data_IF_617377085026
#
_entry.id   IF_617377085026
#
_cell.length_a   1.000
_cell.length_b   1.000
_cell.length_c   1.000
_cell.angle_alpha   90.00
_cell.angle_beta   90.00
_cell.angle_gamma   90.00
#
_symmetry.space_group_name_H-M   'P 1'
#
loop_
_entity.id
_entity.type
_entity.pdbx_description
1 polymer ?
#
# COMPACT_ATOMS: atom_id res chain seq x y z
N UNK A 1 22.30 9.79 -0.43
CA UNK A 1 21.58 10.39 -1.17
C UNK A 1 21.40 9.54 -3.13
N UNK A 2 20.73 10.04 -4.14
CA UNK A 2 20.46 9.41 -5.12
C UNK A 2 21.52 9.75 -5.85
N UNK A 3 22.48 8.79 -6.70
CA UNK A 3 23.24 9.26 -7.58
C UNK A 3 23.21 9.57 -8.73
N UNK A 4 21.85 9.61 -9.21
CA UNK A 4 21.39 9.34 -10.76
C UNK A 4 20.30 10.37 -10.91
N UNK A 5 20.88 11.25 -11.70
CA UNK A 5 19.47 12.21 -12.03
C UNK A 5 17.93 11.64 -12.95
N UNK A 6 18.53 10.35 -13.41
CA UNK A 6 17.42 10.01 -14.53
C UNK A 6 17.19 8.04 -14.62
N UNK A 7 18.32 7.79 -13.52
CA UNK A 7 18.60 6.03 -13.24
C UNK A 7 17.55 5.96 -12.10
N UNK A 8 17.14 4.63 -11.80
CA UNK A 8 17.00 4.09 -10.50
C UNK A 8 17.30 4.38 -9.56
N UNK A 9 17.41 4.93 -8.21
CA UNK A 9 17.29 5.18 -7.03
C UNK A 9 17.49 3.58 -6.08
N UNK A 10 17.04 2.67 -6.44
CA UNK A 10 17.21 1.24 -5.66
C UNK A 10 18.42 1.08 -5.39
N UNK A 11 18.66 0.65 -4.46
CA UNK A 11 19.53 -0.55 -3.71
C UNK A 11 20.00 -2.00 -4.30
N UNK A 12 21.52 -2.16 -4.64
CA UNK A 12 21.58 -3.59 -5.52
C UNK A 12 21.09 -4.88 -3.93
N UNK A 13 20.51 -5.64 -4.72
CA UNK A 13 20.28 -6.58 -3.64
C UNK A 13 21.10 -7.59 -3.86
N UNK A 14 21.56 -8.10 -3.35
CA UNK A 14 22.27 -9.83 -3.17
C UNK A 14 22.16 -10.66 -1.71
N UNK A 15 21.53 -11.43 -2.61
CA UNK A 15 21.08 -12.87 -1.24
C UNK A 15 22.44 -13.91 -1.34
N UNK A 16 22.91 -14.12 -0.37
CA UNK A 16 23.93 -15.38 -0.30
C UNK A 16 24.94 -15.04 -1.43
N UNK A 17 25.19 -13.99 -2.19
CA UNK A 17 26.33 -13.36 -2.86
C UNK A 17 25.35 -13.72 -4.20
N UNK A 18 25.07 -13.90 -4.39
CA UNK A 18 24.12 -13.58 -5.77
C UNK A 18 23.08 -12.56 -5.89
N UNK A 19 23.59 -12.17 -7.13
CA UNK A 19 22.89 -10.62 -7.43
C UNK A 19 21.46 -10.45 -7.62
N UNK A 20 20.59 -10.48 -7.03
CA UNK A 20 19.32 -10.79 -7.26
C UNK A 20 18.30 -9.01 -7.93
N UNK A 21 18.34 -9.40 -9.29
CA UNK A 21 17.74 -8.00 -9.97
C UNK A 21 15.92 -7.68 -9.18
N UNK A 22 16.20 -6.46 -8.90
CA UNK A 22 14.92 -5.68 -8.31
C UNK A 22 14.19 -5.19 -9.35
N UNK A 23 14.41 -5.01 -10.81
CA UNK A 23 14.19 -4.41 -11.90
C UNK A 23 12.45 -4.95 -11.99
N UNK A 24 11.59 -4.17 -11.58
CA UNK A 24 10.16 -4.46 -12.14
C UNK A 24 9.73 -4.73 -13.36
N UNK A 25 10.04 -5.85 -13.87
CA UNK A 25 9.16 -6.01 -15.64
C UNK A 25 8.18 -5.76 -15.84
N UNK A 26 7.19 -4.97 -16.13
CA UNK A 26 5.88 -4.42 -16.20
C UNK A 26 5.70 -5.61 -17.81
N UNK A 27 5.06 -6.70 -16.94
CA UNK A 27 4.57 -7.79 -18.17
C UNK A 27 3.44 -6.93 -18.41
N UNK A 28 2.96 -6.65 -18.52
CA UNK A 28 1.75 -6.09 -18.32
C UNK A 28 1.35 -4.88 -19.56
N UNK A 29 2.37 -4.92 -20.02
CA UNK A 29 2.66 -3.56 -21.60
C UNK A 29 1.62 -4.11 -22.56
N UNK A 30 1.04 -5.20 -22.79
CA UNK A 30 0.11 -5.04 -23.53
C UNK A 30 -1.33 -4.45 -23.87
N UNK A 31 -1.14 -3.57 -24.22
CA UNK A 31 -2.25 -2.87 -25.21
C UNK A 31 -3.41 -1.56 -23.73
N UNK A 32 -2.67 -1.47 -22.56
CA UNK A 32 -3.22 0.07 -21.80
C UNK A 32 -3.00 1.08 -22.03
N UNK A 33 -3.96 2.22 -22.86
CA UNK A 33 -4.10 3.52 -22.76
C UNK A 33 -3.06 4.40 -22.10
N UNK A 34 -2.50 5.52 -22.70
CA UNK A 34 -1.21 5.91 -21.94
C UNK A 34 -1.95 6.62 -20.51
N UNK A 35 -2.24 6.12 -19.08
CA UNK A 35 -2.63 7.15 -18.26
C UNK A 35 -3.37 6.34 -17.33
N UNK A 36 -3.26 4.86 -17.33
CA UNK A 36 -4.37 3.73 -16.61
C UNK A 36 -2.92 2.76 -16.30
N UNK A 37 -1.48 2.88 -15.89
CA UNK A 37 -0.45 2.16 -15.57
C UNK A 37 -0.78 1.82 -14.63
N UNK A 38 -1.62 1.21 -14.02
CA UNK A 38 -1.08 0.11 -12.66
C UNK A 38 0.46 -0.54 -12.92
N UNK A 39 1.23 0.45 -12.49
CA UNK A 39 2.59 -1.20 -12.23
C UNK A 39 2.72 -1.67 -11.12
N UNK A 40 2.03 -3.02 -11.70
CA UNK A 40 2.22 -4.21 -10.58
C UNK A 40 3.62 -4.47 -10.75
N UNK A 41 4.57 -4.39 -10.13
CA UNK A 41 5.78 -4.31 -10.09
C UNK A 41 6.15 -5.94 -9.10
N UNK A 42 6.32 -6.77 -9.72
CA UNK A 42 6.34 -8.45 -9.27
C UNK A 42 8.03 -8.37 -8.38
N UNK A 43 8.59 -8.42 -7.47
CA UNK A 43 9.42 -7.43 -6.59
C UNK A 43 10.12 -9.17 -6.39
N UNK A 44 11.12 -9.57 -7.08
CA UNK A 44 12.08 -11.28 -6.44
C UNK A 44 11.98 -11.21 -4.91
N UNK A 45 12.26 -9.95 -4.18
CA UNK A 45 12.26 -9.52 -2.54
C UNK A 45 11.22 -10.72 -2.12
N UNK A 46 9.86 -10.49 -2.86
CA UNK A 46 8.82 -11.13 -1.82
C UNK A 46 8.60 -12.04 -1.90
N UNK A 47 9.63 -13.19 -2.72
CA UNK A 47 9.81 -14.80 -2.64
C UNK A 47 10.28 -15.04 -1.58
N UNK A 48 11.39 -14.20 -1.26
CA UNK A 48 12.31 -14.26 0.39
C UNK A 48 11.58 -14.63 1.47
N UNK A 49 11.52 -15.30 2.19
CA UNK A 49 10.34 -15.50 3.51
C UNK A 49 11.36 -14.91 4.53
N UNK A 50 11.16 -13.68 5.47
CA UNK A 50 11.98 -12.70 6.20
C UNK A 50 12.32 -13.94 7.48
N UNK A 51 11.62 -15.17 7.43
CA UNK A 51 11.97 -15.91 8.40
C UNK A 51 13.33 -17.02 8.50
N UNK A 52 13.34 -16.76 6.87
CA UNK A 52 14.62 -17.23 6.74
C UNK A 52 16.44 -16.29 6.78
N UNK A 53 15.85 -15.31 6.78
CA UNK A 53 16.91 -14.37 7.13
C UNK A 53 17.63 -14.07 8.27
N UNK A 54 19.31 -14.64 8.04
CA UNK A 54 19.84 -14.54 9.23
C UNK A 54 20.29 -13.22 9.66
N UNK A 55 20.81 -12.82 8.41
CA UNK A 55 21.24 -11.10 8.78
C UNK A 55 21.09 -10.10 7.42
N UNK A 56 21.14 -9.08 7.37
CA UNK A 56 21.03 -7.90 6.67
C UNK A 56 21.85 -6.83 7.02
N UNK A 57 22.98 -7.07 5.90
CA UNK A 57 24.28 -5.71 6.03
C UNK A 57 23.65 -4.67 4.84
N UNK A 58 23.79 -3.26 4.98
CA UNK A 58 23.85 -2.47 4.24
C UNK A 58 24.88 -1.53 3.82
N UNK A 59 25.67 -1.57 2.76
CA UNK A 59 26.57 -1.12 2.16
C UNK A 59 26.37 0.09 1.56
N UNK A 60 27.45 0.62 2.18
CA UNK A 60 26.96 2.49 1.68
C UNK A 60 27.47 2.35 0.01
N UNK A 61 27.10 3.44 -1.28
CA UNK A 61 27.26 3.40 -2.72
C UNK A 61 28.91 3.38 -2.70
N UNK A 62 29.58 4.57 -1.98
CA UNK A 62 31.45 4.63 -2.22
C UNK A 62 31.85 3.75 -2.12
N UNK A 63 31.39 2.52 -0.71
CA UNK A 63 32.32 1.13 -0.71
C UNK A 63 31.99 0.60 -1.50
N UNK A 64 30.76 0.24 -2.03
CA UNK A 64 29.89 -0.69 -2.80
C UNK A 64 29.93 -1.10 -4.24
N UNK A 65 30.49 0.28 -4.63
CA UNK A 65 31.02 0.31 -5.75
C UNK A 65 32.63 -0.13 -6.42
N UNK A 66 33.44 -0.11 -5.03
CA UNK A 66 34.26 -0.79 -5.00
C UNK A 66 34.32 -2.36 -5.22
N UNK A 67 33.10 -2.73 -4.60
CA UNK A 67 32.94 -4.26 -4.90
C UNK A 67 31.91 -5.09 -6.17
N UNK A 68 31.01 -4.25 -6.10
CA UNK A 68 29.81 -4.16 -7.15
C UNK A 68 30.15 -3.62 -8.40
N UNK A 69 30.77 -2.70 -8.35
CA UNK A 69 30.84 -1.70 -9.55
C UNK A 69 30.05 -0.75 -9.75
N UNK A 70 29.82 -0.13 -10.63
CA UNK A 70 29.07 0.85 -10.83
C UNK A 70 27.09 0.98 -10.78
N UNK A 71 26.74 -0.08 -10.63
CA UNK A 71 25.61 -1.03 -10.14
C UNK A 71 25.42 -0.87 -8.79
N UNK A 72 26.29 -0.69 -7.67
CA UNK A 72 25.95 -0.36 -6.73
C UNK A 72 25.73 0.91 -5.83
N UNK A 73 25.93 1.76 -7.03
CA UNK A 73 26.39 3.41 -6.74
C UNK A 73 25.20 4.00 -5.58
N UNK A 74 24.26 3.30 -5.92
CA UNK A 74 23.26 3.73 -5.01
C UNK A 74 23.37 2.98 -3.28
N UNK A 75 24.34 1.77 -3.48
CA UNK A 75 24.22 0.97 -2.14
C UNK A 75 24.18 -0.45 -2.34
N UNK A 76 24.46 -1.17 -1.58
CA UNK A 76 24.06 -2.70 -1.18
C UNK A 76 23.23 -3.31 -0.41
N UNK A 77 22.30 -3.81 -0.32
CA UNK A 77 22.03 -4.68 0.30
C UNK A 77 22.46 -5.99 0.61
N UNK A 78 23.47 -6.43 1.32
CA UNK A 78 23.51 -7.81 1.37
C UNK A 78 22.49 -8.83 2.25
N UNK A 79 21.81 -9.87 2.16
CA UNK A 79 20.75 -10.39 2.39
C UNK A 79 21.69 -12.03 2.60
N UNK A 80 21.91 -12.37 4.28
CA UNK A 80 22.38 -13.41 4.23
C UNK A 80 21.29 -14.36 5.10
N UNK A 81 20.78 -15.71 4.28
CA UNK A 81 20.15 -16.33 4.89
C UNK A 81 20.61 -17.98 5.98
N UNK A 82 19.23 -18.05 6.63
CA UNK A 82 20.04 -19.30 7.52
C UNK A 82 20.44 -20.42 7.13
N UNK A 83 21.40 -20.98 8.11
CA UNK A 83 22.29 -21.94 7.37
C UNK A 83 22.58 -22.96 8.16
N UNK A 84 22.76 -24.58 7.90
CA UNK A 84 22.79 -25.34 8.79
C UNK A 84 24.00 -25.39 9.78
N UNK A 85 23.82 -25.92 10.88
CA UNK A 85 25.13 -25.81 11.93
C UNK A 85 25.15 -27.09 12.36
N UNK A 86 26.84 -27.12 12.66
CA UNK A 86 27.06 -28.51 13.59
C UNK A 86 26.49 -28.74 14.46
N UNK A 87 26.10 -29.65 15.25
CA UNK A 87 25.19 -29.84 16.99
C UNK A 87 24.07 -30.40 16.38
N UNK A 88 23.00 -30.77 17.38
CA UNK A 88 21.92 -31.61 17.56
C UNK A 88 20.65 -31.01 16.77
N UNK A 89 19.55 -31.88 16.58
CA UNK A 89 18.82 -31.30 15.56
C UNK A 89 18.06 -30.19 16.54
N UNK A 90 17.91 -29.01 15.52
CA UNK A 90 16.79 -27.90 16.31
C UNK A 90 16.14 -27.64 15.59
N UNK A 91 14.92 -27.77 15.80
CA UNK A 91 13.58 -27.51 15.20
C UNK A 91 12.96 -25.87 15.56
N UNK A 92 12.62 -25.50 14.99
CA UNK A 92 11.86 -23.99 15.46
C UNK A 92 10.32 -23.84 14.97
N UNK A 93 9.43 -23.63 15.72
CA UNK A 93 8.04 -23.42 14.97
C UNK A 93 7.90 -22.01 15.77
N UNK A 94 7.43 -21.55 14.80
CA UNK A 94 6.01 -20.15 15.12
C UNK A 94 5.01 -20.09 14.62
N UNK A 95 3.83 -19.45 15.43
CA UNK A 95 2.65 -19.45 14.87
C UNK A 95 2.11 -18.29 15.11
N UNK A 96 1.78 -17.44 14.24
CA UNK A 96 0.80 -15.91 14.74
C UNK A 96 -0.44 -15.54 13.97
N UNK A 97 -1.24 -15.21 14.49
CA UNK A 97 -2.84 -14.83 14.25
C UNK A 97 -2.73 -13.81 13.93
N UNK A 98 -3.50 -13.15 12.24
CA UNK A 98 -3.26 -11.69 12.56
C UNK A 98 -4.66 -11.52 12.40
N UNK A 99 -5.20 -10.32 13.03
CA UNK A 99 -6.18 -9.14 13.06
C UNK A 99 -6.30 -7.92 12.32
N UNK A 100 -6.77 -7.58 10.67
CA UNK A 100 -7.04 -6.89 10.57
C UNK A 100 -8.43 -6.02 10.37
N UNK A 101 -8.15 -4.85 11.22
CA UNK A 101 -10.07 -3.64 11.00
C UNK A 101 -9.44 -2.55 11.19
N UNK A 102 -10.39 -1.83 10.46
CA UNK A 102 -10.66 -0.66 10.09
C UNK A 102 -10.26 0.39 11.79
N UNK A 103 -9.23 0.83 11.65
CA UNK A 103 -8.83 1.84 12.73
C UNK A 103 -9.70 2.86 13.34
N UNK A 104 -10.51 3.29 12.00
CA UNK A 104 -11.72 4.65 12.52
C UNK A 104 -12.50 4.92 11.15
N UNK A 105 -13.36 4.65 11.32
CA UNK A 105 -14.56 5.42 10.20
C UNK A 105 -14.67 6.57 9.77
N UNK A 106 -14.82 7.12 8.52
CA UNK A 106 -14.92 8.05 7.80
C UNK A 106 -16.74 8.64 8.23
N UNK A 107 -16.54 9.88 9.05
CA UNK A 107 -17.42 10.52 9.65
C UNK A 107 -18.40 10.72 8.03
N UNK A 108 -19.92 9.96 8.15
CA UNK A 108 -20.33 10.93 7.42
C UNK A 108 -21.78 11.09 7.55
N UNK A 109 -22.09 12.46 7.03
CA UNK A 109 -23.04 13.49 7.50
C UNK A 109 -24.35 13.09 7.99
N UNK A 110 -25.19 12.83 9.00
CA UNK A 110 -26.26 11.96 9.06
C UNK A 110 -27.19 12.95 8.92
N UNK A 111 -26.99 14.35 8.34
CA UNK A 111 -28.19 15.49 8.48
C UNK A 111 -29.37 14.94 7.19
N UNK A 112 -30.30 14.66 7.84
CA UNK A 112 -31.39 14.19 6.56
C UNK A 112 -32.03 15.04 5.38
N UNK A 113 -31.17 17.16 5.75
CA UNK A 113 -31.40 17.64 4.68
C UNK A 113 -30.10 18.18 4.31
N UNK A 114 -30.47 18.81 3.19
CA UNK A 114 -29.25 19.60 2.41
C UNK A 114 -30.36 20.65 1.69
N UNK A 115 -29.04 21.95 1.33
CA UNK A 115 -29.43 22.44 0.43
C UNK A 115 -29.32 21.80 -0.84
N UNK A 116 -30.30 22.53 -1.64
CA UNK A 116 -30.40 22.17 -3.51
C UNK A 116 -31.89 21.95 -3.55
N UNK A 117 -32.20 22.37 -4.93
CA UNK A 117 -34.07 22.11 -5.63
C UNK A 117 -33.94 20.62 -5.79
N UNK A 118 -35.08 19.94 -6.00
CA UNK A 118 -35.41 18.32 -6.45
C UNK A 118 -34.21 18.63 -7.93
N UNK A 119 -33.43 17.55 -7.74
CA UNK A 119 -32.23 16.94 -9.03
C UNK A 119 -30.89 17.80 -9.15
N UNK A 120 -31.34 19.00 -8.06
CA UNK A 120 -29.83 19.97 -8.48
C UNK A 120 -28.98 19.56 -6.87
N UNK A 121 -27.77 19.03 -6.92
CA UNK A 121 -26.74 19.37 -6.07
C UNK A 121 -26.29 20.11 -6.45
N UNK A 122 -25.79 21.07 -4.68
CA UNK A 122 -24.76 21.87 -4.52
C UNK A 122 -23.42 21.73 -5.48
N UNK A 123 -23.17 20.68 -5.71
CA UNK A 123 -21.58 20.65 -5.84
C UNK A 123 -21.45 20.92 -7.64
N UNK A 124 -22.84 21.19 -8.05
CA UNK A 124 -22.70 21.83 -9.25
C UNK A 124 -22.50 23.53 -9.60
N UNK A 125 -22.86 24.24 -8.23
CA UNK A 125 -22.48 25.62 -7.65
C UNK A 125 -20.97 26.38 -8.03
N UNK A 126 -20.25 25.70 -8.01
CA UNK A 126 -18.59 25.94 -8.57
C UNK A 126 -18.34 27.16 -9.83
N UNK A 127 -19.43 27.18 -10.37
CA UNK A 127 -19.06 28.30 -11.59
C UNK A 127 -19.89 29.87 -11.40
N UNK A 128 -20.66 29.76 -10.14
CA UNK A 128 -21.47 30.83 -10.50
C UNK A 128 -20.31 32.08 -9.67
N UNK A 129 -19.75 32.96 -10.20
CA UNK A 129 -18.82 34.03 -9.98
C UNK A 129 -19.61 34.99 -9.92
N UNK A 130 -20.68 34.98 -8.37
CA UNK A 130 -21.25 35.91 -7.57
C UNK A 130 -21.02 35.76 -6.34
N UNK A 131 -20.42 36.24 -5.91
CA UNK A 131 -19.70 36.97 -3.92
C UNK A 131 -21.26 36.87 -3.43
N UNK A 132 -21.75 36.03 -2.65
CA UNK A 132 -22.74 35.47 -1.49
C UNK A 132 -23.20 36.75 -1.21
N UNK A 133 -24.13 37.76 -1.57
CA UNK A 133 -24.53 38.90 -0.53
C UNK A 133 -24.47 38.63 1.12
N UNK A 134 -24.57 39.20 1.98
CA UNK A 134 -23.97 39.20 3.18
C UNK A 134 -24.90 38.44 3.96
N UNK A 135 -25.29 37.45 4.79
CA UNK A 135 -25.68 36.84 5.46
C UNK A 135 -26.86 38.20 6.23
N UNK A 136 -27.99 37.76 5.63
CA UNK A 136 -28.75 38.74 6.66
C UNK A 136 -30.09 37.84 7.10
N UNK A 137 -29.88 37.35 8.18
CA UNK A 137 -30.98 36.73 8.39
C UNK A 137 -31.15 35.08 7.91
N UNK A 138 -32.16 34.57 8.20
CA UNK A 138 -32.39 32.69 7.76
C UNK A 138 -32.26 32.54 6.47
N UNK A 139 -32.17 33.52 5.32
CA UNK A 139 -32.33 33.43 3.79
C UNK A 139 -31.08 34.03 3.33
N UNK A 140 -30.50 32.53 2.79
CA UNK A 140 -29.26 32.88 2.04
C UNK A 140 -30.00 33.36 0.13
N UNK A 141 -29.77 34.55 -0.39
CA UNK A 141 -30.24 34.50 -1.91
C UNK A 141 -29.77 34.50 -2.39
N UNK A 142 -29.58 33.84 -3.63
CA UNK A 142 -28.11 33.28 -4.68
C UNK A 142 -29.04 33.59 -6.03
N UNK A 143 -28.31 34.82 -7.00
CA UNK A 143 -28.90 34.48 -8.59
C UNK A 143 -28.23 33.67 -9.19
N UNK A 144 -28.83 32.84 -10.13
CA UNK A 144 -27.95 31.74 -10.59
C UNK A 144 -27.15 32.30 -12.25
N UNK A 145 -26.45 31.82 -13.12
CA UNK A 145 -26.13 32.52 -14.55
C UNK A 145 -26.96 31.98 -15.02
N UNK A 146 -28.50 31.56 -15.28
CA UNK A 146 -29.63 32.12 -15.95
C UNK A 146 -30.24 32.99 -15.51
N UNK A 147 -30.14 33.77 -14.58
CA UNK A 147 -30.68 34.90 -13.82
C UNK A 147 -31.87 35.05 -13.23
N UNK A 148 -32.04 33.43 -12.44
CA UNK A 148 -33.44 33.29 -11.60
C UNK A 148 -32.67 33.54 -10.21
N UNK A 149 -33.06 34.04 -9.27
CA UNK A 149 -32.78 34.71 -8.12
C UNK A 149 -33.52 32.95 -7.14
N UNK A 150 -32.66 32.60 -6.46
CA UNK A 150 -33.10 31.26 -5.45
C UNK A 150 -32.91 31.81 -4.31
N UNK A 151 -33.89 31.12 -3.45
CA UNK A 151 -33.85 31.73 -2.08
C UNK A 151 -33.33 29.81 -1.07
N UNK A 152 -32.31 30.06 -0.71
CA UNK A 152 -31.76 28.65 0.10
C UNK A 152 -32.33 28.01 0.84
N UNK A 153 -33.16 29.31 1.97
CA UNK A 153 -33.61 28.35 3.06
C UNK A 153 -35.25 27.55 2.47
N UNK A 154 -35.48 27.91 1.62
CA UNK A 154 -37.31 26.91 0.58
C UNK A 154 -35.94 26.49 0.04
N UNK A 155 -35.01 25.66 -0.57
CA UNK A 155 -34.39 24.75 -0.90
C UNK A 155 -34.26 23.48 -0.04
N UNK A 156 -34.38 23.41 0.98
CA UNK A 156 -34.04 22.38 1.65
C UNK A 156 -35.20 20.97 1.29
N UNK A 157 -34.16 20.41 0.69
CA UNK A 157 -34.60 19.19 0.38
C UNK A 157 -33.81 17.77 1.65
N UNK A 158 -35.26 17.31 1.48
CA UNK A 158 -34.82 15.72 1.92
C UNK A 158 -33.72 14.89 1.27
N UNK A 159 -32.72 13.98 2.20
CA UNK A 159 -31.91 13.42 1.69
C UNK A 159 -31.68 12.10 2.18
N UNK A 160 -31.64 10.90 1.96
CA UNK A 160 -31.42 9.92 2.42
C UNK A 160 -29.77 9.85 2.05
N UNK A 161 -29.07 9.55 3.21
CA UNK A 161 -27.70 9.28 3.13
C UNK A 161 -27.60 7.71 3.70
N UNK A 162 -26.87 7.02 3.11
CA UNK A 162 -26.17 5.47 2.91
C UNK A 162 -24.88 5.71 3.18
N UNK A 163 -24.77 4.88 4.04
CA UNK A 163 -23.20 4.47 4.77
C UNK A 163 -23.11 3.15 4.41
N UNK A 164 -21.96 2.91 3.04
CA UNK A 164 -21.88 2.00 2.33
C UNK A 164 -19.79 1.34 3.00
N UNK A 165 -19.78 1.71 4.40
CA UNK A 165 -18.59 1.28 4.67
C UNK A 165 -18.32 0.14 5.23
N UNK A 166 -20.11 -0.40 5.69
CA UNK A 166 -20.43 -1.98 6.24
C UNK A 166 -20.16 -2.63 5.15
N UNK A 167 -20.34 -2.87 3.91
CA UNK A 167 -20.55 -3.08 2.90
C UNK A 167 -19.05 -3.24 2.08
N UNK A 168 -17.97 -2.30 2.29
CA UNK A 168 -16.82 -2.52 1.65
C UNK A 168 -15.80 -2.95 2.91
N UNK A 169 -15.62 -2.52 4.33
CA UNK A 169 -14.77 -3.22 4.76
C UNK A 169 -15.31 -4.05 6.14
N UNK A 170 -14.45 -5.29 5.90
CA UNK A 170 -14.30 -6.42 6.98
C UNK A 170 -13.42 -6.35 8.28
N UNK A 171 -13.54 -7.78 8.55
CA UNK A 171 -12.66 -7.73 9.66
C UNK A 171 -11.98 -8.97 8.76
N UNK A 172 -10.70 -8.62 8.64
CA UNK A 172 -10.05 -9.94 7.76
C UNK A 172 -8.74 -10.48 9.01
N UNK A 173 -8.73 -11.60 8.79
CA UNK A 173 -7.77 -12.81 9.69
C UNK A 173 -7.16 -13.32 8.56
N UNK A 174 -5.79 -13.04 9.45
CA UNK A 174 -4.36 -13.83 8.99
C UNK A 174 -4.02 -14.71 9.89
N UNK A 175 -3.30 -15.32 9.37
CA UNK A 175 -2.13 -16.53 9.79
C UNK A 175 -0.97 -16.25 8.99
N UNK A 176 0.38 -16.79 10.37
CA UNK A 176 1.34 -16.88 9.48
C UNK A 176 2.41 -18.04 10.04
N UNK A 177 2.54 -19.26 9.74
CA UNK A 177 3.01 -20.59 10.37
C UNK A 177 4.23 -20.53 9.66
N UNK A 178 5.50 -20.59 10.08
CA UNK A 178 7.00 -20.92 9.73
C UNK A 178 7.26 -22.12 10.91
N UNK A 179 8.04 -22.90 10.32
CA UNK A 179 8.83 -24.06 10.66
C UNK A 179 9.57 -24.28 10.03
N UNK A 180 11.10 -24.35 10.89
CA UNK A 180 12.43 -24.68 10.17
C UNK A 180 12.89 -25.79 11.82
N UNK A 181 13.73 -26.26 10.65
CA UNK A 181 14.97 -27.64 11.18
C UNK A 181 16.18 -27.20 10.84
N UNK A 182 16.72 -27.44 11.72
CA UNK A 182 18.51 -27.15 11.36
C UNK A 182 19.52 -28.20 12.31
N UNK A 183 20.47 -28.60 12.08
CA UNK A 183 21.51 -29.32 12.62
C UNK A 183 22.57 -30.12 11.35
N UNK A 184 23.26 -30.72 11.83
CA UNK A 184 24.64 -31.99 11.39
C UNK A 184 25.62 -32.05 11.78
N UNK A 185 26.48 -32.91 11.13
CA UNK A 185 27.60 -33.16 11.34
C UNK A 185 28.45 -31.76 11.02
N UNK A 186 30.36 -32.27 11.41
CA UNK A 186 31.24 -31.89 11.17
C UNK A 186 31.26 -31.66 9.24
N UNK A 187 30.75 -32.76 9.08
CA UNK A 187 30.67 -33.45 7.39
C UNK A 187 29.41 -32.43 6.64
N UNK A 188 28.66 -32.65 7.37
CA UNK A 188 27.10 -32.83 6.83
C UNK A 188 26.19 -31.70 7.49
N UNK A 189 25.66 -30.08 7.38
CA UNK A 189 24.89 -29.68 7.42
C UNK A 189 23.79 -29.37 6.41
N UNK A 190 22.69 -29.26 7.03
CA UNK A 190 21.35 -29.49 6.87
C UNK A 190 20.39 -27.90 7.35
N UNK A 191 19.82 -27.12 6.54
CA UNK A 191 18.62 -26.45 6.98
C UNK A 191 17.11 -26.48 6.09
N UNK A 192 16.34 -26.82 6.78
CA UNK A 192 14.97 -26.98 6.09
C UNK A 192 14.47 -25.78 6.61
N UNK A 193 13.37 -25.03 5.62
CA UNK A 193 12.27 -24.37 6.08
C UNK A 193 11.11 -24.57 5.46
N UNK A 194 9.71 -24.20 5.97
CA UNK A 194 8.83 -24.21 5.49
C UNK A 194 8.04 -22.69 5.98
N UNK A 195 6.85 -21.77 5.09
CA UNK A 195 6.43 -21.34 5.80
C UNK A 195 4.88 -20.92 5.15
N UNK A 196 3.48 -20.94 5.57
CA UNK A 196 2.52 -20.29 4.76
C UNK A 196 2.03 -19.13 5.60
N UNK A 197 1.88 -18.25 5.13
CA UNK A 197 1.34 -17.32 5.31
C UNK A 197 -0.16 -17.09 4.10
N UNK A 198 -1.24 -16.70 4.90
CA UNK A 198 -2.47 -16.10 4.82
C UNK A 198 -3.01 -14.97 5.41
N UNK A 199 -3.40 -14.08 5.05
CA UNK A 199 -3.43 -12.34 5.04
C UNK A 199 -4.49 -12.17 4.07
N UNK A 200 -6.09 -11.90 5.19
CA UNK A 200 -7.25 -11.01 4.49
C UNK A 200 -7.06 -9.71 4.64
N UNK A 201 -7.45 -8.83 3.21
CA UNK A 201 -7.78 -7.57 3.91
C UNK A 201 -8.86 -6.99 4.55
N UNK A 202 -8.58 -6.09 4.34
CA UNK A 202 -9.73 -5.16 5.15
C UNK A 202 -11.11 -4.84 4.30
N UNK A 203 -10.86 -4.56 2.76
CA UNK A 203 -12.00 -4.51 1.73
C UNK A 203 -12.42 -5.76 1.26
N UNK A 204 -14.04 -5.57 1.08
CA UNK A 204 -14.43 -7.01 0.57
C UNK A 204 -13.75 -7.56 -1.28
N UNK A 205 -13.01 -8.60 -0.68
CA UNK A 205 -12.95 -9.16 -2.43
C UNK A 205 -11.27 -9.26 -2.82
N UNK A 206 -10.54 -8.51 -1.33
CA UNK A 206 -9.07 -8.53 -1.60
C UNK A 206 -8.69 -9.73 -1.09
#
# INVERSE_FOLDING_TARGET
>A
GTSTISGSSEPLYVVDGVIISNTTTNVTNLNVPAGTRAEIGTNRLADLNPNDIEKIDVIPGASAGAIYGSRASNGVVLITTKKGKSGQMKVEFSSSIISNELRKRVYISTYGKQFGTAGLRLGNISNASTSPTPYSGSTIVYTRPDGQTRTLANDLVDVKRYDYQDNIFHKGIGTDNYISLSGGSEKTKYFFSGGYYKNEGIIVGT
#
